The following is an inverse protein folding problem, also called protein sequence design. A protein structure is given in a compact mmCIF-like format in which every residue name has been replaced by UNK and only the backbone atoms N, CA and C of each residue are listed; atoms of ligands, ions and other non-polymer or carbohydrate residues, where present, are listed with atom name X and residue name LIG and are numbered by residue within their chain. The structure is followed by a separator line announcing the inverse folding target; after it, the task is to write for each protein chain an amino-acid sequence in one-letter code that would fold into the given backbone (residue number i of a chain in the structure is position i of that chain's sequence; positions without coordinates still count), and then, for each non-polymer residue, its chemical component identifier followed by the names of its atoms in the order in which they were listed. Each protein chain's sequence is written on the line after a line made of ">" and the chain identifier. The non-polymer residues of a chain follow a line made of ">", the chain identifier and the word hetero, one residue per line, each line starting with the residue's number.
data_IF_265121110052
#
_entry.id   IF_265121110052
#
_cell.length_a   1.000
_cell.length_b   1.000
_cell.length_c   1.000
_cell.angle_alpha   90.00
_cell.angle_beta   90.00
_cell.angle_gamma   90.00
#
_symmetry.space_group_name_H-M   'P 1'
#
loop_
_entity.id
_entity.type
_entity.pdbx_description
1 polymer ?
#
# COMPACT_ATOMS: atom_id res chain seq x y z
N UNK A 1 -74.18 3.94 -47.03
CA UNK A 1 -74.74 4.96 -45.56
C UNK A 1 -74.00 4.31 -44.34
N UNK A 2 -73.38 5.69 -43.92
CA UNK A 2 -72.86 6.09 -42.51
C UNK A 2 -71.37 5.28 -42.61
N UNK A 3 -70.56 6.25 -42.82
CA UNK A 3 -69.69 7.53 -41.76
C UNK A 3 -69.39 7.03 -39.92
N UNK A 4 -68.38 7.38 -39.70
CA UNK A 4 -67.76 8.18 -38.93
C UNK A 4 -66.69 7.64 -38.39
N UNK A 5 -66.02 8.27 -38.46
CA UNK A 5 -65.53 9.44 -37.80
C UNK A 5 -64.18 9.33 -37.64
N UNK A 6 -62.71 9.63 -37.70
CA UNK A 6 -61.80 9.91 -37.39
C UNK A 6 -61.45 10.70 -36.25
N UNK A 7 -61.06 9.90 -34.86
CA UNK A 7 -60.30 10.85 -33.62
C UNK A 7 -58.63 10.70 -33.75
N UNK A 8 -58.02 11.42 -34.26
CA UNK A 8 -56.18 11.86 -33.69
C UNK A 8 -56.39 12.08 -32.33
N UNK A 9 -56.29 11.35 -31.40
CA UNK A 9 -55.38 11.48 -30.12
C UNK A 9 -53.87 11.83 -30.23
N UNK A 10 -53.76 12.83 -30.05
CA UNK A 10 -52.12 13.62 -29.75
C UNK A 10 -52.26 12.82 -28.59
N UNK A 11 -51.09 12.45 -28.01
CA UNK A 11 -50.17 12.16 -26.51
C UNK A 11 -49.15 12.38 -27.03
N UNK A 12 -48.74 13.34 -26.53
CA UNK A 12 -47.26 13.94 -26.38
C UNK A 12 -46.56 12.93 -25.57
N UNK A 13 -45.53 13.18 -26.30
CA UNK A 13 -44.14 12.92 -25.82
C UNK A 13 -43.38 13.29 -24.52
N UNK A 14 -43.45 12.92 -23.38
CA UNK A 14 -42.91 13.41 -22.33
C UNK A 14 -41.67 12.49 -22.09
N UNK A 15 -40.75 12.99 -22.58
CA UNK A 15 -39.10 12.77 -22.74
C UNK A 15 -38.84 13.22 -21.05
N UNK A 16 -39.19 12.11 -20.15
CA UNK A 16 -38.07 12.44 -19.25
C UNK A 16 -36.80 12.11 -19.05
N UNK A 17 -36.10 13.17 -19.00
CA UNK A 17 -34.70 12.94 -18.87
C UNK A 17 -34.73 12.85 -17.62
N UNK A 18 -34.14 11.66 -17.18
CA UNK A 18 -33.59 11.06 -15.84
C UNK A 18 -32.15 11.66 -16.01
N UNK A 19 -31.67 12.80 -15.50
CA UNK A 19 -30.64 13.00 -15.53
C UNK A 19 -29.65 12.30 -14.26
N UNK A 20 -29.13 11.76 -15.03
CA UNK A 20 -27.58 11.05 -14.33
C UNK A 20 -27.30 12.14 -13.45
N UNK A 21 -27.80 11.93 -12.36
CA UNK A 21 -26.86 12.43 -10.66
C UNK A 21 -25.82 11.98 -10.37
N UNK A 22 -25.63 10.46 -10.64
CA UNK A 22 -24.57 9.88 -9.76
C UNK A 22 -23.36 10.33 -9.94
N UNK A 23 -22.80 10.49 -11.09
CA UNK A 23 -21.92 10.87 -11.91
C UNK A 23 -21.12 12.08 -10.52
N UNK A 24 -21.80 12.93 -10.40
CA UNK A 24 -21.10 14.44 -9.48
C UNK A 24 -21.13 14.03 -8.02
N UNK A 25 -22.15 13.05 -7.16
CA UNK A 25 -21.36 12.78 -5.79
C UNK A 25 -20.25 12.00 -5.66
N UNK A 26 -19.83 11.41 -7.02
CA UNK A 26 -18.99 10.56 -6.40
C UNK A 26 -17.78 11.07 -7.32
N UNK A 27 -17.58 12.18 -7.52
CA UNK A 27 -16.43 13.00 -7.90
C UNK A 27 -15.85 13.89 -7.27
N UNK A 28 -17.33 14.54 -6.14
CA UNK A 28 -16.76 15.38 -4.65
C UNK A 28 -16.32 14.56 -3.93
N UNK A 29 -16.82 13.26 -3.75
CA UNK A 29 -16.27 12.22 -2.22
C UNK A 29 -14.93 12.06 -3.07
N UNK A 30 -14.98 11.91 -4.20
CA UNK A 30 -13.02 11.45 -4.83
C UNK A 30 -12.27 12.94 -4.63
N UNK A 31 -12.80 14.00 -4.91
CA UNK A 31 -11.65 14.96 -4.52
C UNK A 31 -11.44 15.29 -3.21
N UNK A 32 -12.74 15.41 -2.26
CA UNK A 32 -12.82 15.58 -0.59
C UNK A 32 -11.41 14.47 -0.39
N UNK A 33 -11.76 13.40 -0.57
CA UNK A 33 -10.82 12.18 -0.56
C UNK A 33 -9.58 12.32 -0.68
N UNK A 34 -8.68 12.84 -1.88
CA UNK A 34 -7.82 13.64 -2.28
C UNK A 34 -7.43 14.35 -1.44
N UNK A 35 -7.95 15.66 -1.03
CA UNK A 35 -7.47 16.81 -0.23
C UNK A 35 -7.50 16.01 1.09
N UNK A 36 -8.07 15.35 1.61
CA UNK A 36 -7.79 14.69 2.94
C UNK A 36 -6.61 14.20 3.14
N UNK A 37 -5.95 13.10 2.00
CA UNK A 37 -4.92 12.52 1.88
C UNK A 37 -3.84 13.57 1.68
N UNK A 38 -3.85 14.65 0.68
CA UNK A 38 -2.90 15.56 0.69
C UNK A 38 -2.13 16.11 1.78
N UNK A 39 -3.76 16.38 3.13
CA UNK A 39 -3.23 17.17 4.03
C UNK A 39 -2.59 15.85 5.43
N UNK A 40 -3.25 14.41 5.21
CA UNK A 40 -1.97 14.03 5.79
C UNK A 40 -0.84 13.90 5.46
N UNK A 41 -0.43 13.75 4.19
CA UNK A 41 1.00 13.98 3.22
C UNK A 41 1.68 14.78 4.13
N UNK A 42 1.32 16.36 3.96
CA UNK A 42 2.28 17.59 4.74
C UNK A 42 2.02 17.40 6.11
N UNK A 43 1.02 16.88 6.38
CA UNK A 43 1.58 16.83 8.29
C UNK A 43 2.78 15.79 8.56
N UNK A 44 2.44 14.87 7.87
CA UNK A 44 3.67 13.71 8.00
C UNK A 44 4.98 14.40 7.41
N UNK A 45 5.48 15.25 6.37
CA UNK A 45 6.23 15.66 5.75
C UNK A 45 6.62 16.57 6.59
N UNK A 46 6.34 17.28 7.30
CA UNK A 46 6.62 18.51 8.21
C UNK A 46 6.92 17.63 9.54
N UNK A 47 6.28 16.49 10.21
CA UNK A 47 6.71 16.24 11.25
C UNK A 47 7.93 15.09 10.79
N UNK A 48 8.31 14.84 9.82
CA UNK A 48 9.65 14.08 9.30
C UNK A 48 10.84 15.42 8.97
N UNK A 49 10.34 16.49 8.84
CA UNK A 49 10.99 17.15 8.28
C UNK A 49 11.65 17.83 9.63
N UNK A 50 10.80 18.09 10.74
CA UNK A 50 11.61 18.11 11.81
C UNK A 50 12.29 17.17 13.22
N UNK A 51 11.82 16.37 12.01
CA UNK A 51 12.90 14.87 12.90
C UNK A 51 14.18 15.17 12.31
N UNK A 52 14.27 15.10 10.94
CA UNK A 52 15.90 15.35 10.49
C UNK A 52 16.72 16.43 10.78
N UNK A 53 15.80 17.90 10.97
CA UNK A 53 16.47 19.13 11.68
C UNK A 53 16.99 18.23 13.07
N UNK A 54 16.54 18.01 14.17
CA UNK A 54 16.81 17.32 15.06
C UNK A 54 17.86 17.03 15.48
N UNK A 55 17.66 15.60 14.06
CA UNK A 55 18.72 14.73 14.11
C UNK A 55 19.94 15.19 13.39
N UNK A 56 20.28 16.59 12.76
CA UNK A 56 21.08 16.95 11.84
C UNK A 56 21.50 16.42 10.65
N UNK A 57 20.19 15.42 10.11
CA UNK A 57 20.18 14.37 8.95
C UNK A 57 19.87 15.39 7.62
N UNK A 58 20.35 15.39 6.52
CA UNK A 58 19.97 16.08 5.07
C UNK A 58 19.18 14.91 4.36
N UNK A 59 18.16 15.41 4.36
CA UNK A 59 17.36 14.51 2.73
C UNK A 59 16.50 15.68 2.48
N UNK A 60 15.82 15.32 0.97
CA UNK A 60 14.65 15.55 0.19
C UNK A 60 13.79 14.82 0.29
N UNK A 61 12.44 15.55 0.86
CA UNK A 61 11.14 14.88 1.20
C UNK A 61 10.43 15.18 -0.28
N UNK A 62 9.88 13.77 -0.32
CA UNK A 62 8.84 13.75 -1.66
C UNK A 62 7.48 13.23 -1.01
N UNK A 63 6.15 13.90 -1.38
CA UNK A 63 5.29 13.85 -1.28
C UNK A 63 4.66 12.91 -2.46
N UNK A 64 3.36 11.16 -2.26
CA UNK A 64 2.38 11.50 -3.32
C UNK A 64 1.44 10.94 -2.77
N UNK A 65 0.30 10.71 -3.60
CA UNK A 65 -1.08 9.96 -3.36
C UNK A 65 -0.98 8.58 -3.96
N UNK A 66 -1.02 7.51 -3.39
CA UNK A 66 -0.95 6.14 -4.36
C UNK A 66 -2.95 5.55 -4.25
N UNK A 67 -3.79 5.67 -4.80
CA UNK A 67 -5.15 4.89 -4.43
C UNK A 67 -5.67 6.29 -3.23
N UNK A 68 -5.48 4.88 -2.08
CA UNK A 68 -6.24 5.66 -0.45
C UNK A 68 -5.41 6.21 0.61
N UNK A 69 -3.55 5.93 0.13
CA UNK A 69 -2.39 6.15 0.87
C UNK A 69 -1.55 7.36 0.68
N UNK A 70 -1.49 8.65 1.55
CA UNK A 70 -0.62 9.26 1.54
C UNK A 70 0.96 8.53 1.73
N UNK A 71 1.70 8.91 0.69
CA UNK A 71 3.05 8.74 0.64
C UNK A 71 4.27 9.38 0.39
N UNK A 72 5.32 9.28 1.63
CA UNK A 72 6.07 10.15 2.37
C UNK A 72 7.12 9.43 2.00
N UNK A 73 8.02 9.89 1.30
CA UNK A 73 9.51 9.71 0.74
C UNK A 73 10.66 10.42 0.94
N UNK A 74 12.10 9.67 1.63
CA UNK A 74 12.71 10.67 2.28
C UNK A 74 14.01 10.05 1.63
N UNK A 75 15.09 11.11 0.85
CA UNK A 75 15.87 11.13 -0.17
C UNK A 75 17.11 11.70 0.34
N UNK A 76 18.12 11.16 0.65
CA UNK A 76 19.19 11.53 1.10
C UNK A 76 20.95 10.98 1.18
N UNK A 77 21.70 11.09 1.27
CA UNK A 77 22.90 10.56 1.44
C UNK A 77 23.08 9.64 2.61
N UNK A 78 22.93 9.79 3.77
CA UNK A 78 23.13 9.02 5.18
C UNK A 78 21.97 8.84 5.60
N UNK A 79 20.89 8.21 5.50
CA UNK A 79 19.56 7.58 6.07
C UNK A 79 19.60 6.59 6.50
N UNK A 80 20.74 5.44 6.63
CA UNK A 80 20.58 4.34 6.86
C UNK A 80 20.14 3.94 8.35
N UNK A 81 20.50 5.33 9.32
CA UNK A 81 20.44 4.75 11.05
C UNK A 81 19.08 5.13 11.05
N UNK A 82 18.15 5.61 9.94
CA UNK A 82 16.67 5.98 10.27
C UNK A 82 15.80 4.48 9.49
N UNK A 83 16.72 3.39 8.61
CA UNK A 83 15.92 2.73 8.26
C UNK A 83 16.18 1.65 10.09
N UNK A 84 17.27 1.63 10.10
CA UNK A 84 17.93 -0.05 11.44
C UNK A 84 17.81 -0.87 10.63
N UNK A 85 18.31 -1.82 11.49
CA UNK A 85 18.31 -3.14 11.31
C UNK A 85 16.91 -3.85 10.63
N UNK A 86 16.88 -4.07 9.60
CA UNK A 86 16.06 -5.08 8.82
C UNK A 86 14.45 -4.29 8.65
N UNK A 87 14.62 -2.47 8.54
CA UNK A 87 13.77 -1.63 8.35
C UNK A 87 12.78 -1.05 9.99
N UNK A 88 13.41 -1.94 11.32
CA UNK A 88 13.12 -1.74 12.53
C UNK A 88 12.45 0.11 13.18
N UNK A 89 14.07 0.67 12.27
CA UNK A 89 13.23 1.98 13.04
C UNK A 89 12.72 2.87 11.89
N UNK A 90 12.57 2.28 10.78
CA UNK A 90 11.68 2.79 9.92
C UNK A 90 10.08 2.90 9.99
N UNK A 91 9.92 1.39 10.50
CA UNK A 91 8.64 0.85 11.22
C UNK A 91 8.27 1.61 12.04
N UNK A 92 9.12 1.79 13.36
CA UNK A 92 9.24 2.98 14.35
C UNK A 92 8.58 4.44 14.46
N UNK A 93 9.62 4.62 13.01
CA UNK A 93 9.47 6.39 12.72
C UNK A 93 7.86 6.57 11.77
N UNK A 94 7.59 5.47 11.07
CA UNK A 94 6.07 5.59 10.68
C UNK A 94 5.06 5.26 11.36
N UNK A 95 4.55 4.55 12.78
CA UNK A 95 3.83 4.76 13.58
C UNK A 95 4.06 6.05 14.52
N UNK A 96 5.26 6.84 14.96
CA UNK A 96 5.20 7.73 15.10
C UNK A 96 4.74 8.77 14.10
N UNK A 97 4.72 8.92 12.74
CA UNK A 97 4.56 9.74 11.78
C UNK A 97 3.23 9.68 11.73
N UNK A 98 2.56 8.64 11.73
CA UNK A 98 0.64 8.39 11.78
C UNK A 98 -0.09 8.80 13.00
N UNK A 99 0.58 8.98 13.95
CA UNK A 99 0.60 9.26 15.51
C UNK A 99 0.30 10.66 15.49
N UNK A 100 1.38 11.50 14.84
CA UNK A 100 1.26 12.27 14.38
C UNK A 100 0.20 13.08 13.79
N UNK A 101 0.17 12.75 12.47
CA UNK A 101 -1.26 13.22 11.55
C UNK A 101 -2.32 12.67 12.25
N UNK A 102 -2.78 12.15 12.92
CA UNK A 102 -4.03 11.64 13.54
C UNK A 102 -4.25 12.45 14.94
N UNK A 103 -3.07 13.22 15.49
CA UNK A 103 -3.38 13.93 16.45
C UNK A 103 -3.77 15.64 16.17
N UNK A 104 -3.43 15.64 14.92
CA UNK A 104 -4.10 17.29 13.88
C UNK A 104 -5.20 16.74 13.22
N UNK A 105 -5.33 15.33 12.75
CA UNK A 105 -6.71 15.49 12.12
C UNK A 105 -7.68 15.00 12.81
N UNK A 106 -7.55 13.96 13.97
CA UNK A 106 -8.60 13.31 14.74
C UNK A 106 -8.50 11.54 13.74
N UNK A 107 -8.17 11.90 12.62
CA UNK A 107 -8.41 10.34 11.73
C UNK A 107 -7.40 9.71 11.29
N UNK A 108 -7.87 8.30 11.79
CA UNK A 108 -7.06 7.14 11.34
C UNK A 108 -6.02 7.68 10.13
N UNK A 109 -4.94 8.08 9.70
CA UNK A 109 -4.21 8.01 8.93
C UNK A 109 -3.78 6.88 8.54
N UNK A 110 -3.72 7.22 6.83
CA UNK A 110 -3.42 5.97 5.86
C UNK A 110 -2.09 6.26 5.63
N UNK A 111 -0.74 6.32 6.06
CA UNK A 111 -0.18 6.62 5.58
C UNK A 111 1.49 5.93 5.56
N UNK A 112 1.91 5.63 4.37
CA UNK A 112 3.41 5.19 4.28
C UNK A 112 4.25 6.17 4.26
N UNK A 113 5.49 5.99 4.81
CA UNK A 113 6.76 6.66 4.76
C UNK A 113 7.38 5.09 4.61
N UNK A 114 8.48 5.67 3.46
CA UNK A 114 10.26 5.00 2.93
C UNK A 114 11.19 6.10 3.35
N UNK A 115 12.00 5.96 2.95
CA UNK A 115 13.71 6.18 3.26
C UNK A 115 14.21 5.36 2.72
N UNK A 116 14.96 6.47 1.48
CA UNK A 116 16.04 6.12 0.77
C UNK A 116 15.59 4.83 -0.15
N UNK A 117 14.28 4.72 -0.39
CA UNK A 117 13.80 3.41 -1.33
C UNK A 117 13.99 2.19 -0.77
N UNK A 118 14.02 2.06 0.57
CA UNK A 118 13.93 0.98 1.31
C UNK A 118 12.86 -0.32 1.01
N UNK A 119 12.02 0.15 0.95
CA UNK A 119 10.93 -0.79 0.92
C UNK A 119 10.70 -1.51 -0.50
N UNK A 120 11.15 -0.86 -1.28
CA UNK A 120 11.05 -1.15 -2.95
C UNK A 120 12.25 -2.46 -2.83
N UNK A 121 13.75 -1.97 -2.58
CA UNK A 121 14.90 -2.67 -2.29
C UNK A 121 14.20 -3.97 -1.61
N UNK A 122 14.05 -3.71 -0.28
CA UNK A 122 14.01 -5.25 0.01
C UNK A 122 12.72 -5.79 -0.63
N UNK A 123 11.85 -5.42 -0.92
CA UNK A 123 10.90 -6.46 -1.47
C UNK A 123 11.34 -7.45 -2.67
N UNK A 124 12.52 -6.55 -3.47
CA UNK A 124 13.28 -7.06 -4.70
C UNK A 124 14.11 -8.02 -3.91
N UNK A 125 14.81 -8.35 -3.08
CA UNK A 125 15.71 -9.03 -2.65
C UNK A 125 14.77 -9.82 -1.63
N UNK A 126 13.89 -9.46 -1.29
CA UNK A 126 13.34 -11.31 -0.24
C UNK A 126 12.64 -11.77 -1.79
N UNK A 127 12.10 -11.16 -2.87
CA UNK A 127 11.39 -12.42 -3.82
C UNK A 127 12.77 -12.85 -4.57
N UNK A 128 14.10 -12.41 -4.75
CA UNK A 128 15.35 -12.89 -5.51
C UNK A 128 15.61 -13.95 -4.35
N UNK A 129 15.56 -13.84 -2.99
CA UNK A 129 16.19 -14.54 -1.78
C UNK A 129 14.74 -15.84 -1.98
N UNK A 130 13.66 -15.32 -2.23
CA UNK A 130 12.49 -16.84 -2.06
C UNK A 130 12.69 -17.71 -3.09
N UNK A 131 13.20 -17.09 -4.51
CA UNK A 131 13.21 -17.45 -5.83
C UNK A 131 14.25 -18.92 -5.71
N UNK A 132 15.64 -18.48 -5.25
CA UNK A 132 16.83 -18.69 -4.68
C UNK A 132 16.47 -20.31 -4.33
N UNK A 133 15.65 -19.85 -3.12
CA UNK A 133 14.94 -20.70 -2.33
C UNK A 133 14.21 -22.19 -3.10
N UNK A 134 13.59 -21.87 -3.42
CA UNK A 134 12.64 -22.82 -4.44
C UNK A 134 13.29 -23.40 -5.06
N UNK A 135 14.32 -22.84 -5.67
CA UNK A 135 15.39 -23.63 -6.84
C UNK A 135 16.27 -24.62 -6.06
N UNK A 136 16.48 -24.35 -5.05
CA UNK A 136 17.39 -25.18 -4.02
C UNK A 136 16.34 -26.49 -3.51
N UNK A 137 15.18 -25.91 -3.01
CA UNK A 137 14.53 -27.27 -2.43
C UNK A 137 13.77 -28.21 -3.83
N UNK A 138 13.72 -27.61 -5.18
CA UNK A 138 13.54 -28.36 -6.16
C UNK A 138 14.38 -29.00 -6.50
N UNK A 139 15.46 -28.65 -6.32
CA UNK A 139 16.53 -29.32 -6.60
C UNK A 139 17.44 -30.42 -5.76
N UNK A 140 17.06 -30.23 -4.24
CA UNK A 140 17.35 -31.14 -3.13
C UNK A 140 16.08 -31.90 -2.88
N UNK A 141 15.29 -32.01 -3.10
CA UNK A 141 13.69 -32.52 -2.75
C UNK A 141 13.29 -32.52 -1.10
N UNK A 142 14.63 -31.46 -0.33
CA UNK A 142 14.31 -31.22 0.94
C UNK A 142 13.62 -30.53 1.87
N UNK A 143 13.05 -30.00 2.19
CA UNK A 143 12.21 -28.85 3.17
C UNK A 143 12.84 -27.64 3.56
N UNK A 144 13.11 -26.33 3.02
CA UNK A 144 14.15 -25.48 4.08
C UNK A 144 13.06 -24.43 4.70
N UNK A 145 13.73 -24.22 5.93
CA UNK A 145 13.01 -23.38 6.83
C UNK A 145 14.20 -22.21 6.93
N UNK A 146 13.31 -21.05 6.56
CA UNK A 146 13.94 -19.87 6.83
C UNK A 146 14.05 -19.11 8.22
N UNK A 147 14.33 -17.73 7.79
CA UNK A 147 14.62 -17.20 9.39
C UNK A 147 12.84 -16.51 9.92
N UNK A 148 13.61 -15.75 10.78
CA UNK A 148 11.66 -15.31 11.29
C UNK A 148 11.64 -14.01 10.54
N UNK A 149 10.51 -13.62 10.17
CA UNK A 149 10.46 -12.52 9.33
C UNK A 149 8.80 -11.32 9.71
N UNK A 150 9.04 -10.67 9.00
CA UNK A 150 7.54 -9.89 9.62
C UNK A 150 6.10 -10.25 8.62
N UNK A 151 4.96 -10.26 8.54
CA UNK A 151 4.28 -10.50 8.19
C UNK A 151 4.16 -10.20 6.76
N UNK A 152 4.67 -9.04 6.74
CA UNK A 152 4.68 -8.53 5.22
C UNK A 152 5.64 -8.88 4.16
N UNK A 153 7.31 -9.38 4.60
CA UNK A 153 8.06 -10.25 4.66
C UNK A 153 7.52 -11.76 4.01
N UNK A 154 7.12 -12.04 4.89
CA UNK A 154 6.07 -13.95 4.68
C UNK A 154 5.51 -13.61 3.28
N UNK A 155 5.02 -12.74 3.23
CA UNK A 155 3.98 -12.76 2.21
C UNK A 155 4.92 -12.62 0.50
N UNK A 156 5.97 -11.50 0.70
CA UNK A 156 6.55 -12.01 -0.50
C UNK A 156 7.26 -12.94 -0.89
N UNK A 157 8.09 -13.82 0.29
CA UNK A 157 8.28 -14.99 0.26
C UNK A 157 7.73 -15.85 -0.64
N UNK A 158 6.15 -16.14 0.01
CA UNK A 158 5.67 -16.97 -0.23
C UNK A 158 5.06 -16.74 -2.02
N UNK A 159 4.76 -15.68 -1.72
CA UNK A 159 4.52 -15.00 -3.62
C UNK A 159 5.35 -15.35 -4.70
N UNK A 160 6.56 -15.45 -4.22
CA UNK A 160 8.21 -15.64 -5.03
C UNK A 160 8.45 -16.96 -4.78
N UNK A 161 7.94 -17.94 -3.43
CA UNK A 161 8.15 -19.51 -3.97
C UNK A 161 6.85 -19.88 -5.15
N UNK A 162 5.66 -19.59 -4.45
CA UNK A 162 4.26 -20.06 -5.44
C UNK A 162 4.71 -19.81 -6.61
N UNK A 163 5.44 -18.43 -7.56
CA UNK A 163 5.57 -18.47 -8.87
C UNK A 163 6.78 -19.38 -9.06
N UNK A 164 7.64 -19.41 -8.53
CA UNK A 164 9.18 -20.66 -8.83
C UNK A 164 7.78 -22.27 -9.03
N UNK A 165 6.88 -22.47 -8.42
CA UNK A 165 6.06 -23.52 -8.64
C UNK A 165 6.56 -24.36 -7.61
N UNK A 166 6.73 -23.98 -5.88
CA UNK A 166 6.96 -24.30 -4.79
C UNK A 166 5.69 -23.99 -4.18
N UNK A 167 5.83 -24.98 -2.83
CA UNK A 167 5.16 -25.24 -1.78
C UNK A 167 5.35 -24.14 -0.21
N UNK A 168 4.73 -23.59 0.10
CA UNK A 168 5.00 -22.76 1.27
C UNK A 168 3.95 -22.47 2.47
N UNK A 169 4.68 -22.54 3.76
CA UNK A 169 3.88 -22.50 4.93
C UNK A 169 4.58 -21.53 5.87
N UNK A 170 3.25 -20.90 6.52
CA UNK A 170 4.24 -19.91 7.66
C UNK A 170 4.39 -20.62 9.03
N UNK A 171 4.99 -21.27 9.77
CA UNK A 171 5.67 -21.52 10.79
C UNK A 171 5.37 -20.56 12.26
N UNK A 172 5.01 -21.37 13.58
CA UNK A 172 5.34 -20.60 14.52
C UNK A 172 5.03 -19.77 15.09
N UNK A 173 4.71 -18.96 15.95
CA UNK A 173 4.31 -17.80 16.78
C UNK A 173 4.84 -16.33 16.44
N UNK A 174 3.93 -15.38 15.94
CA UNK A 174 5.12 -14.11 16.51
C UNK A 174 5.85 -13.73 17.76
N UNK A 175 6.90 -13.20 17.90
CA UNK A 175 7.72 -12.13 17.03
C UNK A 175 8.61 -13.44 15.48
N UNK A 176 8.68 -14.58 16.12
CA UNK A 176 9.29 -16.05 15.93
C UNK A 176 9.18 -16.63 14.58
N UNK A 177 7.98 -16.36 13.92
CA UNK A 177 6.95 -16.66 12.95
C UNK A 177 8.13 -16.66 11.79
N UNK A 178 7.98 -17.81 10.73
CA UNK A 178 8.73 -18.22 9.57
C UNK A 178 8.58 -18.46 8.51
N UNK A 179 8.74 -18.55 7.07
CA UNK A 179 8.34 -19.78 6.11
C UNK A 179 8.97 -20.77 6.14
N UNK A 180 8.64 -21.96 5.78
CA UNK A 180 9.03 -22.94 5.42
C UNK A 180 8.75 -23.74 4.06
N UNK A 181 9.58 -23.65 3.09
CA UNK A 181 9.18 -24.07 1.82
C UNK A 181 9.75 -26.12 1.60
N UNK A 182 8.30 -26.17 0.97
CA UNK A 182 8.45 -27.24 0.48
C UNK A 182 8.64 -27.90 -0.77
N UNK A 183 9.22 -28.86 -0.90
CA UNK A 183 8.83 -29.20 -2.81
C UNK A 183 7.75 -29.55 -3.02
N UNK A 184 7.32 -29.50 -4.50
CA UNK A 184 5.78 -29.37 -4.91
C UNK A 184 5.94 -30.76 -5.00
N UNK A 185 4.86 -31.59 -4.71
CA UNK A 185 4.26 -33.09 -4.91
C UNK A 185 3.86 -33.10 -6.36
#
# INVERSE_FOLDING_TARGET
>A
MSQQDVEVDDAADALEDAEDLGDAEDLEDGDAQLSDLELEGDIAADYVEGLLDIADLDGDIDMDVEGERAIVSVVGATLDELVGDDGAVLEALQELTRLAVHRQTGARARLMLDIGGYRARRRSELADYGRTVAEEVARTGEAKTLAAMSPFERKIVHDAVAAAGQRSESEGEEPNRRVVVYPAQ
#
